data_IF_802298304086
#
_entry.id   IF_802298304086
#
_cell.length_a   1.000
_cell.length_b   1.000
_cell.length_c   1.000
_cell.angle_alpha   90.00
_cell.angle_beta   90.00
_cell.angle_gamma   90.00
#
_symmetry.space_group_name_H-M   'P 1'
#
loop_
_entity.id
_entity.type
_entity.pdbx_description
1 polymer ?
#
# COMPACT_ATOMS: atom_id res chain seq x y z
N UNK A 1 -1.33 15.97 7.19
CA UNK A 1 -2.40 15.20 7.30
C UNK A 1 -2.82 14.51 8.54
N UNK A 2 -1.80 13.86 8.93
CA UNK A 2 -1.93 13.61 9.90
C UNK A 2 -1.23 14.53 11.59
N UNK A 3 -0.60 14.94 11.16
CA UNK A 3 0.24 16.05 12.07
C UNK A 3 -1.54 17.21 12.25
N UNK A 4 -1.68 17.21 11.29
CA UNK A 4 -3.05 18.36 10.91
C UNK A 4 -4.52 17.94 11.75
N UNK A 5 -4.40 16.84 12.30
CA UNK A 5 -5.42 15.70 12.84
C UNK A 5 -6.72 15.67 11.44
N UNK A 6 -5.75 15.38 10.17
CA UNK A 6 -6.79 15.53 9.20
C UNK A 6 -6.84 13.80 8.29
N UNK A 7 -6.18 12.84 9.34
CA UNK A 7 -6.28 11.37 8.72
C UNK A 7 -7.10 10.81 9.48
N UNK A 8 -8.22 10.70 8.95
CA UNK A 8 -9.12 9.79 9.60
C UNK A 8 -9.29 8.16 9.62
N UNK A 9 -8.68 7.78 8.31
CA UNK A 9 -8.98 6.07 7.98
C UNK A 9 -8.17 6.22 6.75
N UNK A 10 -7.61 4.85 6.82
CA UNK A 10 -6.21 4.43 5.68
C UNK A 10 -6.94 3.30 4.73
N UNK A 11 -6.90 3.43 3.93
CA UNK A 11 -6.94 2.04 2.75
C UNK A 11 -5.80 1.62 2.11
N UNK A 12 -5.51 0.28 2.63
CA UNK A 12 -4.30 -0.53 2.00
C UNK A 12 -4.70 -1.20 0.59
N UNK A 13 -4.39 0.18 -0.62
CA UNK A 13 -4.43 -0.53 -1.68
C UNK A 13 -3.53 -0.40 -2.22
N UNK A 14 -2.56 -1.39 -3.80
CA UNK A 14 -1.42 -1.25 -4.63
C UNK A 14 -2.03 -0.48 -5.84
N UNK A 15 -1.23 -0.27 -6.77
CA UNK A 15 -0.55 -0.12 -7.58
C UNK A 15 0.34 -0.29 -8.63
N UNK A 16 0.62 -0.86 -9.71
CA UNK A 16 1.60 -1.16 -10.62
C UNK A 16 1.88 -0.33 -12.04
N UNK A 17 2.92 0.39 -11.52
CA UNK A 17 3.03 1.79 -13.22
C UNK A 17 3.80 0.72 -13.99
N UNK A 18 3.47 0.61 -15.44
CA UNK A 18 4.51 0.30 -16.38
C UNK A 18 4.93 1.64 -16.96
N UNK A 19 6.12 1.17 -16.83
CA UNK A 19 7.40 2.38 -16.90
C UNK A 19 7.41 2.28 -18.69
N UNK A 20 7.04 1.45 -19.69
CA UNK A 20 7.08 1.87 -21.15
C UNK A 20 5.54 2.48 -21.45
N UNK A 21 4.46 1.50 -20.88
CA UNK A 21 3.05 2.10 -21.33
C UNK A 21 3.02 3.51 -20.77
N UNK A 22 3.34 4.07 -19.68
CA UNK A 22 3.08 5.24 -18.84
C UNK A 22 4.41 6.30 -19.53
N UNK A 23 5.70 6.20 -19.98
CA UNK A 23 6.45 6.36 -20.52
C UNK A 23 5.72 7.39 -22.05
N UNK A 24 5.36 6.20 -22.58
CA UNK A 24 4.24 7.09 -24.03
C UNK A 24 2.70 7.32 -23.57
N UNK A 25 1.92 6.81 -22.93
CA UNK A 25 0.80 7.46 -23.02
C UNK A 25 0.24 8.54 -21.54
N UNK A 26 1.33 8.67 -20.93
CA UNK A 26 1.01 9.14 -19.64
C UNK A 26 0.59 8.38 -18.84
N UNK A 27 -0.32 8.78 -17.37
CA UNK A 27 -0.80 8.38 -16.31
C UNK A 27 -2.09 8.45 -16.08
N UNK A 28 -2.87 9.50 -16.80
CA UNK A 28 -3.97 10.06 -16.97
C UNK A 28 -4.79 8.98 -18.45
N UNK A 29 -4.94 7.18 -17.57
CA UNK A 29 -4.65 6.46 -18.65
C UNK A 29 -6.20 6.20 -18.84
N UNK A 30 -7.35 6.59 -19.44
CA UNK A 30 -8.63 6.54 -19.71
C UNK A 30 -8.96 5.20 -20.08
N UNK A 31 -8.21 3.90 -20.85
CA UNK A 31 -8.47 2.78 -21.26
C UNK A 31 -9.43 2.07 -20.68
N UNK A 32 -9.90 1.21 -21.14
CA UNK A 32 -10.70 -0.09 -19.93
C UNK A 32 -9.66 -0.36 -18.42
N UNK A 33 -10.34 -0.71 -17.54
CA UNK A 33 -9.54 -1.60 -17.21
C UNK A 33 -9.44 -3.04 -16.78
N UNK A 34 -9.85 -3.42 -17.96
CA UNK A 34 -9.33 -4.78 -18.11
C UNK A 34 -8.68 -4.86 -19.37
N UNK A 35 -8.18 -3.62 -19.86
CA UNK A 35 -7.23 -3.70 -20.57
C UNK A 35 -5.79 -3.87 -20.19
N UNK A 36 -5.61 -4.73 -19.33
CA UNK A 36 -4.23 -5.05 -18.13
C UNK A 36 -2.97 -4.72 -18.75
N UNK A 37 -2.79 -5.02 -19.71
CA UNK A 37 -1.58 -4.77 -20.54
C UNK A 37 -0.73 -3.71 -21.48
N UNK A 38 -2.08 -3.05 -21.66
CA UNK A 38 -2.24 -1.88 -22.43
C UNK A 38 -2.33 -0.56 -21.35
N UNK A 39 -2.48 -0.80 -20.24
CA UNK A 39 -2.57 0.44 -19.47
C UNK A 39 -1.11 0.85 -18.69
N UNK A 40 -1.08 2.40 -18.34
CA UNK A 40 0.16 2.70 -18.20
C UNK A 40 0.37 2.74 -16.71
N UNK A 41 -0.82 2.23 -16.17
CA UNK A 41 -0.83 1.46 -14.64
C UNK A 41 -1.83 0.62 -14.31
N UNK A 42 -1.53 -0.24 -13.55
CA UNK A 42 -3.30 -1.03 -12.72
C UNK A 42 -3.32 -1.27 -11.27
N UNK A 43 -4.44 -1.30 -10.99
CA UNK A 43 -5.03 -2.13 -9.50
C UNK A 43 -4.16 -3.29 -9.31
N UNK A 44 -3.11 -3.43 -8.06
CA UNK A 44 -2.64 -4.77 -7.69
C UNK A 44 -2.99 -4.80 -6.25
N UNK A 45 -3.25 -6.21 -6.10
CA UNK A 45 -3.20 -6.41 -4.57
C UNK A 45 -2.05 -5.88 -3.75
N UNK A 46 -1.70 -6.05 -2.41
CA UNK A 46 -1.03 -5.50 -1.84
C UNK A 46 0.16 -6.34 -1.81
N UNK A 47 1.37 -5.47 -1.69
CA UNK A 47 2.79 -6.27 -2.57
C UNK A 47 2.70 -6.78 -3.74
N UNK A 48 2.16 -6.61 -4.48
CA UNK A 48 1.96 -6.69 -6.09
C UNK A 48 2.46 -5.78 -6.69
N UNK A 49 2.16 -4.45 -6.44
CA UNK A 49 2.42 -2.95 -7.14
C UNK A 49 3.89 -2.68 -6.38
N UNK A 50 3.94 -2.52 -5.22
CA UNK A 50 4.73 -2.50 -4.34
C UNK A 50 5.56 -3.14 -3.45
N UNK A 51 6.99 -3.28 -3.49
CA UNK A 51 7.39 -4.54 -2.09
C UNK A 51 7.11 -4.50 -0.99
N UNK A 52 7.54 -5.25 -0.08
CA UNK A 52 7.16 -5.36 1.48
C UNK A 52 7.90 -4.53 1.73
N UNK A 53 8.92 -3.67 1.59
CA UNK A 53 10.15 -2.91 2.37
C UNK A 53 9.35 -1.43 1.91
N UNK A 54 8.76 -1.40 0.83
CA UNK A 54 7.92 0.22 0.77
C UNK A 54 6.57 -0.04 1.61
N UNK A 55 6.12 -1.44 1.92
CA UNK A 55 4.83 -1.57 2.22
C UNK A 55 5.28 -1.27 4.19
N UNK A 56 6.51 -1.52 4.31
CA UNK A 56 7.08 -1.50 5.79
C UNK A 56 7.43 0.09 6.01
N UNK A 57 8.00 0.89 5.61
CA UNK A 57 8.04 2.23 5.45
C UNK A 57 6.77 2.97 5.47
N UNK A 58 5.87 2.96 4.44
CA UNK A 58 4.33 3.44 4.58
C UNK A 58 3.56 3.11 6.19
N UNK A 59 4.01 2.02 6.73
CA UNK A 59 3.44 1.58 8.00
C UNK A 59 4.10 2.29 9.31
N UNK A 60 5.33 2.43 8.95
CA UNK A 60 6.88 3.25 9.69
C UNK A 60 6.20 4.44 9.76
N UNK A 61 5.96 5.50 8.96
CA UNK A 61 5.35 6.54 8.63
C UNK A 61 4.10 7.15 9.40
N UNK A 62 3.48 6.10 9.14
CA UNK A 62 1.72 6.54 9.75
C UNK A 62 1.79 6.21 11.33
N UNK A 63 2.69 5.25 12.20
CA UNK A 63 3.39 4.83 13.24
C UNK A 63 3.87 6.31 13.75
N UNK A 64 4.94 6.83 13.34
CA UNK A 64 5.50 8.31 13.15
C UNK A 64 4.49 9.19 13.71
N UNK A 65 4.12 9.24 12.65
CA UNK A 65 2.96 10.73 12.88
C UNK A 65 1.65 10.24 13.74
N UNK A 66 1.74 9.67 14.55
CA UNK A 66 0.53 9.06 15.46
C UNK A 66 -0.68 8.89 15.18
N UNK A 67 -0.46 7.98 13.93
CA UNK A 67 -1.73 6.91 13.08
C UNK A 67 -1.88 5.56 13.60
N UNK A 68 -2.66 5.04 14.52
CA UNK A 68 -2.92 3.88 15.30
C UNK A 68 -4.57 3.32 15.31
N UNK A 69 -4.55 3.56 14.11
CA UNK A 69 -5.69 2.82 13.63
C UNK A 69 -5.63 2.06 12.45
N UNK A 70 -7.32 1.63 12.36
CA UNK A 70 -7.25 0.27 11.06
C UNK A 70 -6.61 0.78 9.74
N UNK A 71 -5.85 -0.79 9.05
CA UNK A 71 -5.60 -0.32 7.48
C UNK A 71 -6.66 -1.03 7.08
N UNK A 72 -7.38 -0.44 6.30
CA UNK A 72 -8.56 -1.15 5.33
C UNK A 72 -8.17 -1.66 3.81
N UNK A 73 -8.09 -3.07 3.65
CA UNK A 73 -7.77 -3.48 2.51
C UNK A 73 -8.74 -3.43 1.54
N UNK A 74 -8.59 -2.63 0.61
CA UNK A 74 -9.13 -2.43 -0.82
C UNK A 74 -8.63 -3.11 -1.83
N UNK A 75 -9.63 -4.42 -2.09
CA UNK A 75 -8.87 -4.94 -3.15
C UNK A 75 -9.32 -5.14 -4.42
N UNK A 76 -8.74 -4.71 -5.89
CA UNK A 76 -9.21 -4.26 -7.40
C UNK A 76 -7.85 -5.19 -8.21
N UNK A 77 -7.26 -6.29 -7.60
CA UNK A 77 -6.35 -6.53 -8.96
C UNK A 77 -7.38 -7.67 -9.44
N UNK A 78 -7.01 -7.18 -11.19
CA UNK A 78 -7.54 -7.90 -12.08
C UNK A 78 -7.04 -9.20 -12.30
N UNK A 79 -5.67 -9.80 -12.03
CA UNK A 79 -5.56 -10.94 -12.26
C UNK A 79 -5.58 -12.41 -10.91
N UNK A 80 -6.00 -11.86 -9.58
CA UNK A 80 -6.50 -12.64 -9.05
C UNK A 80 -8.03 -12.72 -8.43
N UNK A 81 -8.14 -13.83 -7.74
CA UNK A 81 -9.94 -13.71 -7.49
C UNK A 81 -9.54 -13.61 -6.12
N UNK A 82 -10.71 -12.66 -5.54
CA UNK A 82 -11.05 -11.59 -4.34
C UNK A 82 -10.73 -12.19 -3.30
N UNK A 83 -10.29 -13.51 -2.85
CA UNK A 83 -10.02 -14.66 -1.74
C UNK A 83 -8.81 -14.79 -1.86
N UNK A 84 -8.00 -15.06 -2.80
CA UNK A 84 -6.59 -15.00 -3.21
C UNK A 84 -5.64 -13.27 -3.48
N UNK A 85 -6.19 -12.82 -3.09
CA UNK A 85 -5.35 -11.17 -3.00
C UNK A 85 -6.31 -10.89 -2.56
N UNK A 86 -7.38 -10.94 -1.22
CA UNK A 86 -7.37 -10.75 0.00
C UNK A 86 -6.03 -11.20 1.03
N UNK A 87 -5.72 -12.29 1.34
CA UNK A 87 -4.99 -13.25 1.60
C UNK A 87 -3.26 -13.43 1.27
N UNK A 88 -3.05 -12.44 0.18
CA UNK A 88 -1.80 -12.25 0.08
C UNK A 88 -1.64 -10.75 0.45
N UNK A 89 -2.92 -10.00 0.15
CA UNK A 89 -2.34 -8.42 0.95
C UNK A 89 -2.48 -8.82 2.71
N UNK A 90 -2.98 -9.44 3.12
CA UNK A 90 -2.99 -9.83 4.70
C UNK A 90 -1.87 -10.14 5.19
N UNK A 91 -1.31 -11.40 4.06
CA UNK A 91 0.57 -11.90 4.77
C UNK A 91 1.30 -10.77 4.79
N UNK A 92 1.00 -9.92 3.50
CA UNK A 92 2.32 -8.45 3.51
C UNK A 92 1.86 -7.71 4.87
N UNK A 93 0.56 -7.13 4.99
CA UNK A 93 0.44 -6.47 5.79
C UNK A 93 0.34 -6.99 7.21
N UNK A 94 0.65 -7.91 7.46
CA UNK A 94 0.88 -8.96 8.64
C UNK A 94 2.16 -8.58 8.97
N UNK A 95 3.08 -8.45 7.72
CA UNK A 95 4.91 -8.39 8.17
C UNK A 95 5.24 -7.03 8.27
N UNK A 96 4.62 -5.88 7.73
CA UNK A 96 4.80 -5.08 7.85
C UNK A 96 4.05 -3.87 8.95
N UNK A 97 3.02 -4.61 9.57
CA UNK A 97 2.62 -3.58 10.74
C UNK A 97 2.71 -3.76 12.08
N UNK A 98 3.09 -2.49 12.50
CA UNK A 98 3.95 -2.65 13.87
C UNK A 98 2.99 -2.74 15.47
N UNK A 99 2.60 -4.02 15.25
CA UNK A 99 1.75 -3.78 16.69
C UNK A 99 1.84 -3.94 17.89
N UNK A 100 3.24 -3.53 18.85
CA UNK A 100 3.30 -3.64 19.55
C UNK A 100 3.76 -1.92 20.54
N UNK A 101 3.54 -1.93 21.15
CA UNK A 101 4.04 -0.50 22.06
C UNK A 101 5.75 -0.07 21.78
N UNK A 102 6.17 0.83 21.54
CA UNK A 102 7.98 0.71 21.22
C UNK A 102 8.11 0.86 22.96
N UNK A 103 9.25 0.42 22.91
CA UNK A 103 9.97 0.11 24.36
C UNK A 103 11.05 1.12 24.23
N UNK A 104 11.50 1.28 25.80
CA UNK A 104 12.65 2.05 26.18
C UNK A 104 13.74 2.14 25.07
N UNK A 105 14.04 3.35 24.75
CA UNK A 105 15.46 3.85 24.35
C UNK A 105 16.52 3.46 24.48
N UNK A 106 16.79 2.27 25.11
CA UNK A 106 17.83 2.12 26.06
C UNK A 106 19.33 2.26 25.40
N UNK A 107 19.32 2.51 24.35
CA UNK A 107 21.10 3.51 23.18
C UNK A 107 20.64 4.65 22.93
N UNK A 108 19.73 5.71 23.60
CA UNK A 108 19.64 6.37 23.16
C UNK A 108 19.23 7.27 24.74
N UNK A 109 20.29 7.01 25.60
CA UNK A 109 20.44 8.02 27.24
C UNK A 109 21.30 9.01 26.33
N UNK A 110 20.20 10.10 27.28
CA UNK A 110 21.16 11.78 27.42
C UNK A 110 22.31 11.88 27.65
#
# INVERSE_FOLDING_TARGET
>A
LAQEGALFHVHAKDTKIDPYNSGRNGNLDTKSYGSITERSWVFRSVGYGHGIEWWKDFCSTLRAFGYDFVLSIEHEDGLMSSMEGLRKAVSVLQQSVISEDAGAMFWAKD
#
